data_IF_126104485593
#
_entry.id   IF_126104485593
#
_cell.length_a   1.000
_cell.length_b   1.000
_cell.length_c   1.000
_cell.angle_alpha   90.00
_cell.angle_beta   90.00
_cell.angle_gamma   90.00
#
_symmetry.space_group_name_H-M   'P 1'
#
loop_
_entity.id
_entity.type
_entity.pdbx_description
1 polymer ?
#
# COMPACT_ATOMS: atom_id res chain seq x y z
N UNK A 1 -8.48 3.73 -9.68
CA UNK A 1 -7.86 2.56 -10.67
C UNK A 1 -8.60 1.30 -10.63
N UNK A 2 -8.51 0.95 -11.64
CA UNK A 2 -9.69 -0.31 -12.23
C UNK A 2 -8.43 -1.56 -11.79
N UNK A 3 -9.26 -2.68 -10.96
CA UNK A 3 -8.78 -4.36 -10.50
C UNK A 3 -7.96 -4.50 -11.72
N UNK A 4 -8.39 -4.71 -12.71
CA UNK A 4 -7.29 -5.23 -13.69
C UNK A 4 -6.31 -4.42 -13.59
N UNK A 5 -5.45 -3.04 -13.15
CA UNK A 5 -4.64 -2.20 -12.93
C UNK A 5 -3.57 -2.90 -11.56
N UNK A 6 -4.94 -2.60 -10.50
CA UNK A 6 -4.15 -3.41 -9.00
C UNK A 6 -3.97 -4.71 -9.30
N UNK A 7 -4.34 -5.18 -10.02
CA UNK A 7 -3.84 -7.30 -10.35
C UNK A 7 -2.63 -6.86 -11.04
N UNK A 8 -2.54 -6.28 -11.91
CA UNK A 8 -0.67 -6.09 -12.72
C UNK A 8 0.24 -5.19 -12.04
N UNK A 9 -0.28 -4.83 -11.00
CA UNK A 9 0.64 -4.06 -9.63
C UNK A 9 0.98 -5.13 -8.82
N UNK A 10 0.44 -6.23 -8.30
CA UNK A 10 0.51 -7.07 -7.46
C UNK A 10 1.38 -8.16 -7.45
N UNK A 11 1.05 -8.52 -9.20
CA UNK A 11 0.91 -9.57 -10.01
C UNK A 11 -0.07 -10.92 -9.46
N UNK A 12 -1.00 -9.96 -9.76
CA UNK A 12 -2.08 -11.06 -8.83
C UNK A 12 -3.29 -11.75 -10.20
N UNK A 13 -4.33 -12.68 -9.80
CA UNK A 13 -5.32 -13.24 -10.89
C UNK A 13 -6.74 -12.47 -10.50
N UNK A 14 -7.42 -12.16 -11.26
CA UNK A 14 -8.76 -11.30 -11.27
C UNK A 14 -9.80 -12.70 -10.57
N UNK A 15 -11.02 -12.74 -9.83
CA UNK A 15 -11.71 -13.54 -9.90
C UNK A 15 -13.23 -12.89 -9.54
N UNK A 16 -13.87 -12.25 -10.66
CA UNK A 16 -14.74 -11.34 -10.47
C UNK A 16 -14.27 -10.25 -11.77
N UNK A 17 -15.11 -8.97 -11.72
CA UNK A 17 -15.13 -7.81 -12.55
C UNK A 17 -13.91 -7.46 -13.02
N UNK A 18 -12.90 -7.20 -13.50
CA UNK A 18 -11.73 -6.44 -14.05
C UNK A 18 -11.66 -4.82 -14.31
N UNK A 19 -13.02 -4.82 -14.50
CA UNK A 19 -13.39 -2.80 -14.72
C UNK A 19 -13.69 -2.51 -13.02
N UNK A 20 -14.09 -2.94 -12.26
CA UNK A 20 -14.25 -2.49 -11.17
C UNK A 20 -13.29 -1.94 -11.09
N UNK A 21 -13.86 -0.53 -10.16
CA UNK A 21 -13.45 1.06 -9.73
C UNK A 21 -12.89 0.60 -7.98
N UNK A 22 -11.95 0.80 -7.78
CA UNK A 22 -11.02 0.85 -6.65
C UNK A 22 -10.69 2.13 -6.76
N UNK A 23 -11.02 3.02 -5.24
CA UNK A 23 -10.76 4.12 -4.51
C UNK A 23 -10.17 4.04 -3.12
N UNK A 24 -10.01 3.09 -2.48
CA UNK A 24 -9.10 3.12 -1.29
C UNK A 24 -8.58 1.76 -1.05
N UNK A 25 -7.82 1.37 -0.05
CA UNK A 25 -7.45 0.24 0.54
C UNK A 25 -7.81 0.47 2.41
N UNK A 26 -8.35 -0.59 2.73
CA UNK A 26 -8.73 -0.64 4.00
C UNK A 26 -8.64 -2.23 4.87
N UNK A 27 -8.65 -2.49 5.84
CA UNK A 27 -8.34 -3.25 6.91
C UNK A 27 -10.47 -3.77 6.93
N UNK A 28 -10.59 -5.25 6.91
CA UNK A 28 -11.62 -6.10 7.02
C UNK A 28 -12.96 -5.33 7.08
N UNK A 29 -12.71 -4.76 8.47
CA UNK A 29 -13.58 -4.20 9.17
C UNK A 29 -14.25 -2.76 9.15
N UNK A 30 -13.31 -1.68 8.28
CA UNK A 30 -12.94 -0.54 8.04
C UNK A 30 -13.84 -0.21 6.59
N UNK A 31 -13.33 -1.26 6.12
CA UNK A 31 -13.66 -1.62 4.30
C UNK A 31 -15.33 -0.92 3.68
N UNK A 32 -15.19 0.24 3.03
CA UNK A 32 -16.65 0.60 2.18
C UNK A 32 -16.83 0.09 0.73
N UNK A 33 -18.04 0.14 0.10
CA UNK A 33 -17.60 0.21 -1.38
C UNK A 33 -16.66 1.26 -1.63
N UNK A 34 -16.20 1.06 -2.87
CA UNK A 34 -14.56 0.99 -3.33
C UNK A 34 -13.73 1.00 -2.61
N UNK A 35 -13.60 0.39 -1.65
CA UNK A 35 -12.06 -0.39 -1.32
C UNK A 35 -12.30 -1.87 -1.79
N UNK A 36 -10.06 -1.65 -2.04
CA UNK A 36 -10.14 -3.22 -1.74
C UNK A 36 -9.37 -3.99 -0.02
N UNK A 37 -9.56 -4.44 0.35
CA UNK A 37 -9.19 -5.62 1.52
C UNK A 37 -8.36 -6.33 1.33
N UNK A 38 -8.15 -6.97 2.19
CA UNK A 38 -7.31 -8.36 2.29
C UNK A 38 -7.78 -9.08 3.83
N UNK A 39 -7.62 -10.58 3.14
CA UNK A 39 -7.66 -11.67 4.16
C UNK A 39 -6.32 -12.39 4.38
N UNK A 40 -5.97 -12.11 5.98
CA UNK A 40 -4.95 -12.54 6.95
C UNK A 40 -5.21 -13.82 7.39
N UNK A 41 -5.35 -15.27 6.83
CA UNK A 41 -5.16 -16.29 7.56
C UNK A 41 -6.62 -16.52 8.15
N UNK A 42 -6.58 -17.16 8.45
CA UNK A 42 -8.08 -18.04 9.16
C UNK A 42 -8.87 -17.35 9.67
N UNK A 43 -8.61 -16.21 10.91
CA UNK A 43 -8.74 -15.04 12.19
C UNK A 43 -9.44 -14.56 11.16
N UNK A 44 -9.82 -13.96 10.44
CA UNK A 44 -10.70 -12.88 9.96
C UNK A 44 -11.76 -13.39 8.96
N UNK A 45 -12.09 -14.64 8.69
CA UNK A 45 -13.13 -15.55 8.08
C UNK A 45 -14.08 -14.81 8.45
N UNK A 46 -14.40 -14.77 9.71
CA UNK A 46 -15.26 -13.91 10.56
C UNK A 46 -15.84 -13.06 10.58
N UNK A 47 -14.93 -12.59 9.97
CA UNK A 47 -15.52 -10.49 9.75
C UNK A 47 -15.73 -10.55 8.40
N UNK A 48 -15.67 -11.82 7.40
CA UNK A 48 -16.71 -11.51 5.75
C UNK A 48 -17.70 -11.36 5.71
N UNK A 49 -18.85 -11.63 6.37
CA UNK A 49 -19.75 -11.79 6.40
C UNK A 49 -20.66 -10.07 7.12
N UNK A 50 -19.53 -9.51 7.19
CA UNK A 50 -20.25 -7.97 7.90
C UNK A 50 -18.79 -6.87 6.94
N UNK A 51 -18.04 -7.49 6.13
CA UNK A 51 -17.18 -6.46 5.33
C UNK A 51 -18.18 -6.13 3.51
N UNK A 52 -17.67 -4.36 4.06
CA UNK A 52 -18.24 -4.17 2.62
C UNK A 52 -17.27 -3.29 1.66
N UNK A 53 -16.02 -3.93 1.54
CA UNK A 53 -15.40 -3.49 0.48
C UNK A 53 -15.66 -4.15 -0.56
N UNK A 54 -15.49 -3.26 -1.88
CA UNK A 54 -15.65 -4.13 -3.15
C UNK A 54 -15.14 -4.96 -3.51
N UNK A 55 -13.79 -5.07 -3.42
CA UNK A 55 -12.88 -6.43 -3.53
C UNK A 55 -11.92 -6.96 -2.35
N UNK A 56 -11.82 -8.40 -2.13
CA UNK A 56 -10.45 -8.37 -1.36
C UNK A 56 -9.43 -9.70 -2.03
N UNK A 57 -8.15 -8.76 -1.48
CA UNK A 57 -7.08 -10.07 -1.32
C UNK A 57 -7.18 -11.28 -0.48
N UNK A 58 -6.93 -12.57 -1.62
CA UNK A 58 -6.95 -13.92 -1.06
C UNK A 58 -5.65 -14.27 -1.17
N UNK A 59 -5.12 -15.71 -0.60
CA UNK A 59 -4.10 -16.14 -0.95
C UNK A 59 -4.36 -17.58 -1.94
N UNK A 60 -5.91 -18.01 -1.68
CA UNK A 60 -6.19 -18.88 -2.23
C UNK A 60 -8.02 -18.41 -2.34
N UNK A 61 -8.60 -18.60 -3.65
CA UNK A 61 -10.11 -18.19 -4.00
C UNK A 61 -10.70 -18.56 -3.04
N UNK A 62 -11.81 -18.21 -2.36
CA UNK A 62 -13.01 -18.73 -1.74
C UNK A 62 -14.11 -19.08 -2.74
N UNK A 63 -14.45 -20.18 -1.96
CA UNK A 63 -15.97 -20.69 -2.53
C UNK A 63 -16.66 -20.03 -1.85
N UNK A 64 -18.04 -19.77 -2.73
CA UNK A 64 -19.44 -19.55 -2.08
C UNK A 64 -19.67 -17.67 -1.58
N UNK A 65 -18.37 -17.10 -1.99
CA UNK A 65 -18.27 -15.57 -1.52
C UNK A 65 -18.31 -14.50 -2.81
N UNK A 66 -19.74 -13.81 -3.16
CA UNK A 66 -20.16 -13.22 -4.29
C UNK A 66 -19.04 -12.27 -4.46
N UNK A 67 -18.14 -11.67 -3.30
CA UNK A 67 -17.49 -10.67 -3.46
C UNK A 67 -16.36 -10.75 -4.94
N UNK A 68 -15.94 -9.84 -5.34
CA UNK A 68 -14.83 -10.17 -6.45
C UNK A 68 -13.31 -10.72 -5.54
N UNK A 69 -12.45 -11.09 -6.03
CA UNK A 69 -11.39 -11.55 -5.47
C UNK A 69 -10.25 -11.58 -5.72
N UNK A 70 -9.35 -10.74 -5.79
CA UNK A 70 -7.72 -11.06 -5.85
C UNK A 70 -6.43 -12.07 -5.50
N UNK A 71 -6.41 -12.94 -6.00
CA UNK A 71 -5.74 -13.92 -6.07
C UNK A 71 -4.27 -13.54 -5.86
N UNK A 72 -3.61 -13.40 -4.51
CA UNK A 72 -2.56 -13.28 -4.85
C UNK A 72 -1.37 -14.23 -3.86
N UNK A 73 -0.27 -14.73 -4.54
CA UNK A 73 0.85 -15.58 -3.33
C UNK A 73 0.68 -14.79 -2.31
N UNK A 74 1.21 -13.38 -1.96
CA UNK A 74 1.30 -13.05 -0.47
C UNK A 74 0.40 -11.72 -0.37
N UNK A 75 -0.99 -12.31 0.21
CA UNK A 75 -1.81 -11.08 0.47
C UNK A 75 -1.37 -9.85 1.17
N UNK A 76 -0.60 -9.93 2.57
CA UNK A 76 -0.12 -9.06 3.39
C UNK A 76 0.78 -8.03 2.51
N UNK A 77 1.88 -8.90 1.56
CA UNK A 77 2.41 -7.96 1.00
C UNK A 77 1.59 -7.26 -0.36
N UNK A 78 0.93 -7.81 -0.89
CA UNK A 78 -0.32 -7.23 -2.25
C UNK A 78 -1.12 -5.87 -1.39
N UNK A 79 -1.34 -6.14 -0.38
CA UNK A 79 -2.02 -4.93 0.31
C UNK A 79 -0.85 -3.62 1.20
N UNK A 80 0.14 -4.23 1.36
CA UNK A 80 1.28 -2.73 1.39
C UNK A 80 1.46 -2.37 0.54
N UNK A 81 1.72 -2.91 -0.93
CA UNK A 81 2.09 -2.35 -2.18
C UNK A 81 1.23 -1.51 -2.19
N UNK A 82 -0.49 -1.72 -2.33
CA UNK A 82 -1.30 -0.78 -2.49
C UNK A 82 -1.48 0.17 -1.22
N UNK A 83 -1.13 0.26 -0.06
CA UNK A 83 -1.01 1.14 0.84
C UNK A 83 0.01 2.10 0.29
N UNK A 84 0.93 1.78 -0.13
CA UNK A 84 1.67 2.54 -1.08
C UNK A 84 1.49 3.59 -1.99
N UNK A 85 1.10 2.71 -2.53
CA UNK A 85 0.11 3.40 -4.18
C UNK A 85 -0.90 4.50 -3.74
N UNK A 86 -1.65 4.46 -2.93
CA UNK A 86 -2.76 4.69 -2.68
C UNK A 86 -2.64 6.01 -1.30
N UNK A 87 -1.46 5.53 -0.89
CA UNK A 87 -1.60 6.99 0.39
C UNK A 87 0.07 7.25 0.53
N UNK A 88 1.08 6.65 0.63
CA UNK A 88 2.29 6.96 0.16
C UNK A 88 2.72 8.24 -0.48
N UNK A 89 2.40 9.55 -0.46
CA UNK A 89 3.17 10.23 -1.40
C UNK A 89 4.21 10.33 -1.71
N UNK A 90 4.74 10.12 -3.16
CA UNK A 90 6.26 10.53 -3.01
C UNK A 90 7.26 11.55 -2.16
N UNK A 91 8.17 10.96 -2.38
CA UNK A 91 9.18 12.18 -1.11
C UNK A 91 9.99 13.14 -2.11
N UNK A 92 9.32 14.14 -1.77
CA UNK A 92 9.92 15.61 -2.71
C UNK A 92 11.07 15.96 -1.91
N UNK A 93 11.95 16.02 -2.05
CA UNK A 93 13.51 16.50 -1.47
C UNK A 93 13.04 17.71 -0.99
N UNK A 94 13.36 18.51 -0.30
CA UNK A 94 13.57 19.79 0.13
C UNK A 94 15.19 20.22 -0.07
N UNK A 95 15.78 19.90 0.06
CA UNK A 95 17.15 20.32 -0.22
C UNK A 95 17.21 20.48 1.17
N UNK A 96 18.82 21.35 1.23
CA UNK A 96 19.60 21.17 2.50
C UNK A 96 18.93 22.95 3.36
N UNK A 97 18.29 22.86 4.63
CA UNK A 97 18.36 24.35 5.60
C UNK A 97 19.85 24.44 5.27
N UNK A 98 19.83 26.08 5.51
CA UNK A 98 20.84 27.08 5.78
C UNK A 98 21.47 26.57 7.10
N UNK A 99 20.29 26.56 7.77
CA UNK A 99 20.40 26.47 9.44
C UNK A 99 20.79 25.13 9.71
N UNK A 100 21.09 24.13 9.32
CA UNK A 100 21.33 23.19 9.63
C UNK A 100 23.04 23.30 9.60
N UNK A 101 23.83 22.37 10.32
CA UNK A 101 25.25 22.25 10.34
C UNK A 101 25.72 21.07 9.89
N UNK A 102 26.36 21.21 8.58
CA UNK A 102 27.37 19.79 7.79
C UNK A 102 28.53 20.00 7.60
N UNK A 103 29.17 19.12 8.45
CA UNK A 103 30.46 19.00 8.23
C UNK A 103 31.27 19.30 6.77
N UNK A 104 32.30 19.63 6.33
CA UNK A 104 33.22 19.59 5.19
C UNK A 104 33.59 18.31 4.66
N UNK A 105 33.76 17.18 5.98
CA UNK A 105 33.85 16.08 5.65
C UNK A 105 32.83 14.61 5.62
N UNK A 106 31.72 15.31 5.43
CA UNK A 106 29.98 14.55 5.49
C UNK A 106 30.46 14.58 3.66
N UNK A 107 29.25 13.16 3.56
CA UNK A 107 29.07 12.80 2.12
C UNK A 107 27.49 12.90 1.99
N UNK A 108 26.79 13.90 1.49
CA UNK A 108 25.29 14.28 1.18
C UNK A 108 24.94 13.58 -0.12
N UNK A 109 24.28 12.63 0.22
CA UNK A 109 23.60 12.32 -1.24
C UNK A 109 22.96 12.81 -2.72
N UNK A 110 22.75 12.84 -3.63
CA UNK A 110 21.50 13.54 -4.26
C UNK A 110 20.06 13.63 -3.60
N UNK A 111 18.66 14.65 -4.12
CA UNK A 111 17.80 14.43 -3.36
C UNK A 111 17.69 14.10 -2.47
N UNK A 112 18.04 15.16 -1.54
CA UNK A 112 17.80 14.98 0.60
C UNK A 112 17.26 16.31 0.96
N UNK A 113 16.59 15.66 2.07
CA UNK A 113 15.73 16.75 2.68
C UNK A 113 17.04 17.04 4.24
N UNK A 114 17.52 18.01 4.41
CA UNK A 114 18.13 18.12 5.84
C UNK A 114 17.42 19.76 6.58
N UNK A 115 16.65 19.43 7.37
CA UNK A 115 15.99 19.94 8.14
C UNK A 115 16.83 21.43 9.01
N UNK A 116 15.96 22.38 9.45
CA UNK A 116 16.86 23.47 10.40
C UNK A 116 17.78 22.74 11.28
N UNK A 117 18.81 22.92 11.99
CA UNK A 117 19.26 22.26 13.19
C UNK A 117 19.94 21.02 13.18
N UNK A 118 19.83 20.75 12.07
CA UNK A 118 19.95 18.94 12.06
C UNK A 118 21.51 19.10 12.41
N UNK A 119 22.31 18.19 12.73
CA UNK A 119 23.53 18.50 12.66
C UNK A 119 24.12 17.10 12.15
N UNK A 120 25.37 17.24 11.12
CA UNK A 120 25.64 16.08 10.13
C UNK A 120 27.30 16.59 10.26
N UNK A 121 27.64 15.27 11.29
CA UNK A 121 29.08 14.97 11.79
C UNK A 121 30.13 14.49 10.69
N UNK A 122 31.67 14.02 10.87
CA UNK A 122 32.64 13.80 9.74
C UNK A 122 31.79 12.51 9.58
N UNK A 123 32.20 12.14 8.56
CA UNK A 123 32.17 10.59 8.37
C UNK A 123 30.68 9.86 7.92
N UNK A 124 29.38 10.89 8.34
CA UNK A 124 28.06 10.71 7.96
C UNK A 124 28.03 10.89 6.58
#
# INVERSE_FOLDING_TARGET
>A
MKLSEIASLVHGEIFGEPDLDIRGVAGIKEAQEGDITFLSGKRHIKDLPHCRASCIIVQEPLHDLPLPQLKAANPYLAFAKLLEHFYVKPFKPRGVSRDAFISDKATIGQDVSIFPYSYIADGA
#
